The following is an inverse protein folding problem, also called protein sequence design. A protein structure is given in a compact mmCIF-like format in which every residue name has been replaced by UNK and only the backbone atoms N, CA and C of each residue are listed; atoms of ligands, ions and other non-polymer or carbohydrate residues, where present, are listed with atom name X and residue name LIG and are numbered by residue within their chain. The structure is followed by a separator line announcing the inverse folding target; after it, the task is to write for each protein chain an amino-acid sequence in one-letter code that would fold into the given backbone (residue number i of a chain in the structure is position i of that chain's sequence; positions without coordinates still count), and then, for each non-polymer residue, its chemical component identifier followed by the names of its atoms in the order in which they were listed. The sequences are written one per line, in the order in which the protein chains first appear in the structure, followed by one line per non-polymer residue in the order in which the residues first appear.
data_IF_541405266881
#
_entry.id   IF_541405266881
#
_cell.length_a   1.000
_cell.length_b   1.000
_cell.length_c   1.000
_cell.angle_alpha   90.00
_cell.angle_beta   90.00
_cell.angle_gamma   90.00
#
_symmetry.space_group_name_H-M   'P 1'
#
loop_
_entity.id
_entity.type
_entity.pdbx_description
1 polymer ?
#
# COMPACT_ATOMS: atom_id res chain seq x y z
N UNK A 1 24.05 20.87 -44.43
CA UNK A 1 23.50 20.15 -43.50
C UNK A 1 22.26 19.37 -44.18
N UNK A 2 23.34 18.33 -43.95
CA UNK A 2 22.15 17.24 -44.69
C UNK A 2 20.81 16.99 -43.89
N UNK A 3 19.87 17.18 -44.99
CA UNK A 3 18.13 17.19 -44.28
C UNK A 3 17.93 15.66 -43.59
N UNK A 4 18.21 14.90 -44.54
CA UNK A 4 18.22 13.02 -44.11
C UNK A 4 18.80 13.05 -42.48
N UNK A 5 19.96 13.46 -41.91
CA UNK A 5 20.56 13.87 -40.58
C UNK A 5 19.47 14.35 -40.15
N UNK A 6 19.22 15.63 -40.37
CA UNK A 6 17.95 16.01 -39.24
C UNK A 6 16.69 15.48 -39.16
N UNK A 7 16.62 14.31 -40.10
CA UNK A 7 14.82 13.40 -39.91
C UNK A 7 15.66 12.66 -39.15
N UNK A 8 16.30 12.17 -38.90
CA UNK A 8 16.63 10.53 -38.55
C UNK A 8 16.87 11.20 -37.00
N UNK A 9 17.81 11.95 -36.62
CA UNK A 9 18.05 12.68 -35.34
C UNK A 9 16.22 13.43 -34.93
N UNK A 10 15.46 13.60 -35.45
CA UNK A 10 14.11 13.77 -34.75
C UNK A 10 13.21 12.42 -34.84
N UNK A 11 13.38 11.58 -35.67
CA UNK A 11 12.75 10.27 -35.56
C UNK A 11 13.29 9.48 -34.24
N UNK A 12 14.60 9.43 -33.98
CA UNK A 12 15.03 8.67 -32.88
C UNK A 12 14.87 9.76 -31.51
N UNK A 13 14.22 10.97 -31.54
CA UNK A 13 14.34 11.88 -30.17
C UNK A 13 12.87 11.82 -30.25
N UNK A 14 12.10 11.44 -31.24
CA UNK A 14 10.77 10.81 -31.37
C UNK A 14 10.51 9.71 -30.42
N UNK A 15 11.09 8.64 -30.83
CA UNK A 15 11.30 7.51 -30.76
C UNK A 15 11.89 7.30 -28.83
N UNK A 16 12.77 8.10 -28.43
CA UNK A 16 12.65 7.99 -27.41
C UNK A 16 12.18 9.07 -26.10
N UNK A 17 11.35 9.87 -26.64
CA UNK A 17 10.24 10.73 -25.65
C UNK A 17 9.31 9.63 -25.82
N UNK A 18 8.53 8.73 -26.91
CA UNK A 18 7.88 7.53 -26.71
C UNK A 18 7.66 6.70 -25.61
N UNK A 19 9.26 6.20 -25.93
CA UNK A 19 9.64 4.89 -24.61
C UNK A 19 9.64 5.32 -23.52
N UNK A 20 10.18 6.69 -22.97
CA UNK A 20 9.84 7.49 -21.66
C UNK A 20 8.17 7.78 -21.11
N UNK A 21 7.71 7.73 -21.94
CA UNK A 21 6.48 8.72 -21.98
C UNK A 21 5.35 7.12 -21.30
N UNK A 22 5.86 5.91 -22.42
CA UNK A 22 5.36 5.12 -21.99
C UNK A 22 5.72 3.83 -20.48
N UNK A 23 7.07 4.25 -20.15
CA UNK A 23 7.86 3.52 -19.03
C UNK A 23 6.94 4.29 -17.91
N UNK A 24 6.90 5.61 -17.44
CA UNK A 24 6.64 6.26 -16.62
C UNK A 24 5.10 6.30 -16.74
N UNK A 25 4.12 5.68 -17.08
CA UNK A 25 3.01 5.38 -17.01
C UNK A 25 2.68 4.35 -15.84
N UNK A 26 3.54 3.69 -15.25
CA UNK A 26 3.69 2.22 -14.71
C UNK A 26 3.79 2.74 -13.02
N UNK A 27 4.39 3.72 -12.68
CA UNK A 27 4.66 3.95 -11.30
C UNK A 27 3.97 4.55 -10.50
N UNK A 28 2.66 4.90 -10.86
CA UNK A 28 1.90 5.67 -9.68
C UNK A 28 0.85 4.46 -8.93
N UNK A 29 1.29 4.01 -7.78
CA UNK A 29 0.53 3.63 -7.06
C UNK A 29 -0.48 4.15 -6.50
N UNK A 30 -1.91 4.11 -6.55
CA UNK A 30 -3.13 5.37 -5.89
C UNK A 30 -2.81 4.60 -4.40
N UNK A 31 -2.98 5.70 -3.70
CA UNK A 31 -3.01 5.55 -2.02
C UNK A 31 -4.66 5.73 -1.85
N UNK A 32 -5.36 4.40 -1.26
CA UNK A 32 -6.69 4.40 -1.26
C UNK A 32 -7.04 3.95 0.37
N UNK A 33 -7.91 4.78 0.92
CA UNK A 33 -9.09 4.20 2.42
C UNK A 33 -9.76 3.11 1.97
N UNK A 34 -9.72 2.71 3.03
CA UNK A 34 -10.88 1.71 3.36
C UNK A 34 -12.62 1.78 2.65
N UNK A 35 -12.91 2.86 3.00
CA UNK A 35 -13.97 3.75 3.06
C UNK A 35 -13.95 4.05 1.54
N UNK A 36 -12.84 4.27 0.57
CA UNK A 36 -12.91 4.72 -0.63
C UNK A 36 -13.01 3.07 -1.51
N UNK A 37 -12.77 2.13 -0.93
CA UNK A 37 -12.69 0.66 -1.84
C UNK A 37 -14.54 -0.17 -1.37
N UNK A 38 -14.63 0.31 -0.68
CA UNK A 38 -16.06 0.14 0.11
C UNK A 38 -17.19 1.15 -1.06
N UNK A 39 -16.63 2.19 -1.15
CA UNK A 39 -17.27 3.06 -2.38
C UNK A 39 -18.02 3.17 -3.32
N UNK A 40 -16.32 1.73 -3.83
CA UNK A 40 -16.80 1.65 -5.46
C UNK A 40 -17.44 0.47 -5.60
N UNK A 41 -18.08 0.14 -6.94
CA UNK A 41 -18.68 -1.02 -7.63
C UNK A 41 -18.03 -2.10 -7.35
N UNK A 42 -18.63 -3.19 -6.74
CA UNK A 42 -18.35 -4.21 -6.54
C UNK A 42 -17.78 -5.40 -7.04
N UNK A 43 -17.82 -5.02 -8.92
CA UNK A 43 -17.22 -5.60 -9.92
C UNK A 43 -15.83 -4.93 -10.23
N UNK A 44 -15.22 -3.80 -9.75
CA UNK A 44 -14.33 -3.22 -9.71
C UNK A 44 -13.30 -3.78 -9.51
N UNK A 45 -12.41 -4.99 -9.91
CA UNK A 45 -11.20 -5.62 -9.62
C UNK A 45 -9.88 -4.18 -9.54
N UNK A 46 -9.58 -4.30 -8.46
CA UNK A 46 -8.45 -2.56 -8.08
C UNK A 46 -7.03 -3.85 -8.14
N UNK A 47 -6.41 -3.43 -8.98
CA UNK A 47 -4.96 -4.17 -8.91
C UNK A 47 -3.81 -2.87 -8.61
N UNK A 48 -2.64 -3.77 -8.19
CA UNK A 48 -1.62 -2.99 -7.78
C UNK A 48 -2.22 -1.64 -6.89
N UNK A 49 -3.13 -1.61 -6.11
CA UNK A 49 -3.21 -0.48 -5.12
C UNK A 49 -2.70 -0.33 -3.64
N UNK A 50 -2.30 0.95 -3.18
CA UNK A 50 -1.73 1.07 -1.88
C UNK A 50 -3.01 1.49 -0.93
N UNK A 51 -3.46 0.02 0.61
CA UNK A 51 -4.04 0.79 1.04
C UNK A 51 -3.86 1.11 2.61
N UNK A 52 -4.04 2.35 3.30
CA UNK A 52 -3.92 2.74 4.24
C UNK A 52 -4.94 2.44 5.40
N UNK A 53 -4.98 2.32 6.34
CA UNK A 53 -5.55 1.41 6.93
C UNK A 53 -5.40 1.76 8.74
N UNK A 54 -6.61 1.00 9.66
CA UNK A 54 -6.34 0.55 11.12
C UNK A 54 -6.78 -0.46 11.17
N UNK A 55 -5.67 -1.57 11.28
CA UNK A 55 -5.92 -2.94 12.11
C UNK A 55 -7.26 -2.55 13.57
N UNK A 56 -8.47 -3.68 12.84
CA UNK A 56 -9.58 -3.76 13.39
C UNK A 56 -9.07 -4.88 14.56
N UNK A 57 -9.48 -4.80 16.08
CA UNK A 57 -9.24 -5.70 17.10
C UNK A 57 -10.07 -6.64 16.83
N UNK A 58 -11.25 -6.99 15.80
CA UNK A 58 -12.29 -8.15 15.82
C UNK A 58 -11.19 -9.35 14.46
N UNK A 59 -11.34 -10.33 14.69
CA UNK A 59 -11.16 -11.29 13.81
C UNK A 59 -9.37 -11.44 12.92
N UNK A 60 -8.64 -11.25 14.19
CA UNK A 60 -7.35 -11.70 13.72
C UNK A 60 -7.34 -13.18 13.62
N UNK A 61 -6.55 -13.96 12.40
CA UNK A 61 -6.71 -15.40 12.43
C UNK A 61 -5.34 -15.46 11.66
N UNK A 62 -4.37 -15.99 12.30
CA UNK A 62 -3.14 -16.51 11.97
C UNK A 62 -2.50 -17.70 11.97
N UNK A 63 -2.74 -18.52 10.68
CA UNK A 63 -2.24 -19.84 10.19
C UNK A 63 -1.13 -20.02 9.85
N UNK A 64 -0.07 -21.10 10.34
CA UNK A 64 1.13 -21.48 10.19
C UNK A 64 1.20 -22.55 9.42
N UNK A 65 0.55 -23.53 8.88
CA UNK A 65 -0.01 -24.58 8.57
C UNK A 65 -1.02 -24.69 7.52
N UNK A 66 -0.35 -25.16 6.47
CA UNK A 66 0.24 -25.54 5.55
C UNK A 66 1.00 -24.63 4.74
N UNK A 67 0.55 -23.19 5.08
CA UNK A 67 1.56 -22.09 4.51
C UNK A 67 0.88 -20.53 6.42
N UNK A 68 2.16 -19.89 5.44
CA UNK A 68 1.80 -18.72 6.81
C UNK A 68 0.42 -17.46 6.08
N UNK A 69 -0.41 -17.64 6.38
CA UNK A 69 -1.57 -16.95 6.01
C UNK A 69 -2.23 -16.15 7.16
N UNK A 70 -2.10 -14.52 7.09
CA UNK A 70 -2.69 -14.09 8.13
C UNK A 70 -4.03 -13.29 7.43
N UNK A 71 -5.07 -13.76 8.27
CA UNK A 71 -6.48 -12.92 7.71
C UNK A 71 -7.19 -11.73 8.98
N UNK A 72 -7.15 -10.66 8.70
CA UNK A 72 -7.90 -9.64 9.80
C UNK A 72 -8.71 -8.75 8.52
N UNK A 73 -8.60 -7.87 9.68
CA UNK A 73 -9.78 -6.64 8.88
C UNK A 73 -9.49 -5.55 8.81
N UNK A 74 -9.44 -4.58 8.28
CA UNK A 74 -8.66 -2.86 8.61
C UNK A 74 -10.12 -1.97 7.96
N UNK A 75 -10.42 -0.90 9.07
CA UNK A 75 -11.08 0.45 8.73
C UNK A 75 -10.59 1.84 8.21
N UNK A 76 -11.11 2.43 8.33
CA UNK A 76 -10.19 4.02 8.02
C UNK A 76 -10.10 4.41 9.59
N UNK A 77 -8.26 5.47 9.14
CA UNK A 77 -7.84 5.88 10.53
C UNK A 77 -8.73 6.96 10.68
N UNK A 78 -9.53 6.84 11.67
CA UNK A 78 -10.18 8.22 11.85
C UNK A 78 -11.81 8.16 11.77
N UNK A 79 -12.37 6.95 11.20
CA UNK A 79 -13.44 6.88 10.42
C UNK A 79 -14.29 6.03 11.19
N UNK A 80 -15.50 5.92 10.94
CA UNK A 80 -16.58 4.87 11.63
C UNK A 80 -15.78 3.31 11.57
N UNK A 81 -16.05 2.84 12.46
CA UNK A 81 -15.50 1.54 12.78
C UNK A 81 -16.30 0.27 12.03
N UNK A 82 -17.89 0.58 11.76
CA UNK A 82 -18.43 -0.73 10.95
C UNK A 82 -18.10 -0.63 9.74
N UNK A 83 -17.00 0.37 8.86
CA UNK A 83 -17.09 -0.14 7.70
C UNK A 83 -15.60 -0.75 7.56
N UNK A 84 -15.47 -2.02 7.49
CA UNK A 84 -14.48 -3.07 7.64
C UNK A 84 -14.20 -3.55 5.94
N UNK A 85 -13.03 -3.83 6.04
CA UNK A 85 -12.80 -4.29 4.79
C UNK A 85 -12.06 -5.61 5.27
N UNK A 86 -11.80 -6.49 4.95
CA UNK A 86 -11.38 -8.36 4.80
C UNK A 86 -9.82 -8.01 4.17
N UNK A 87 -8.95 -8.75 5.20
CA UNK A 87 -7.46 -8.93 4.48
C UNK A 87 -6.94 -10.12 4.89
N UNK A 88 -6.53 -10.81 3.76
CA UNK A 88 -5.53 -11.49 3.60
C UNK A 88 -4.14 -11.07 2.91
N UNK A 89 -3.40 -11.82 4.23
CA UNK A 89 -1.88 -11.33 3.93
C UNK A 89 -1.05 -12.96 3.64
N UNK A 90 -0.75 -13.45 2.59
CA UNK A 90 0.18 -14.46 2.63
C UNK A 90 1.59 -14.13 2.86
N UNK A 91 1.86 -14.63 4.01
CA UNK A 91 3.21 -14.03 4.68
C UNK A 91 3.60 -14.43 6.52
N UNK A 92 4.57 -14.31 6.75
CA UNK A 92 4.60 -14.28 8.39
C UNK A 92 4.52 -12.44 8.60
N UNK A 93 3.30 -13.07 9.74
CA UNK A 93 2.89 -11.83 10.12
C UNK A 93 3.91 -11.04 10.83
N UNK A 94 4.17 -9.40 10.58
CA UNK A 94 5.18 -8.80 11.54
C UNK A 94 5.02 -8.89 12.55
N UNK A 95 6.27 -8.37 13.33
CA UNK A 95 6.56 -8.76 14.71
C UNK A 95 5.81 -7.43 15.38
N UNK A 96 5.80 -6.38 14.63
CA UNK A 96 4.97 -4.64 14.96
C UNK A 96 3.34 -4.74 14.59
N UNK A 97 2.92 -5.49 13.86
CA UNK A 97 1.42 -5.81 13.35
C UNK A 97 0.69 -6.30 15.16
N UNK A 98 -0.48 -5.32 15.16
CA UNK A 98 -0.98 -5.50 16.14
C UNK A 98 -2.85 -4.77 15.95
N UNK A 99 -3.74 -5.21 16.69
CA UNK A 99 -4.91 -4.29 16.56
C UNK A 99 -5.12 -2.80 17.30
N UNK A 100 -5.21 -2.25 16.36
CA UNK A 100 -5.69 -0.59 16.67
C UNK A 100 -4.42 0.02 15.47
N UNK A 101 -3.40 -0.82 15.32
CA UNK A 101 -1.79 -0.06 14.56
C UNK A 101 -2.66 0.33 13.27
N UNK A 102 -1.77 1.19 12.90
CA UNK A 102 -1.93 1.54 11.35
C UNK A 102 -1.02 1.17 10.61
N UNK A 103 -1.90 0.67 9.17
CA UNK A 103 -0.67 -0.34 8.37
C UNK A 103 -1.04 0.48 7.20
N UNK A 104 -0.03 -0.05 5.91
CA UNK A 104 -0.27 -0.02 4.91
C UNK A 104 0.10 -1.15 4.04
N UNK A 105 -0.65 -1.42 3.25
CA UNK A 105 -1.21 -2.35 2.49
C UNK A 105 -0.88 -2.39 1.08
N UNK A 106 -0.08 -3.17 0.05
CA UNK A 106 0.15 -2.69 -0.77
C UNK A 106 -0.54 -4.33 -1.74
N UNK A 107 -1.34 -4.61 -2.67
CA UNK A 107 -1.97 -5.37 -3.02
C UNK A 107 -3.08 -5.32 -4.10
N UNK A 108 -3.95 -5.90 -4.03
CA UNK A 108 -5.27 -5.92 -5.03
C UNK A 108 -6.64 -6.40 -4.17
N UNK A 109 -7.63 -5.98 -4.39
CA UNK A 109 -8.81 -5.80 -4.11
C UNK A 109 -9.35 -6.37 -5.60
N UNK A 110 -10.41 -7.67 -4.78
CA UNK A 110 -11.02 -8.80 -5.70
C UNK A 110 -11.99 -9.41 -4.67
N UNK A 111 -13.56 -9.80 -5.52
CA UNK A 111 -14.29 -10.41 -4.84
C UNK A 111 -14.19 -9.97 -3.58
N UNK A 112 -14.76 -8.89 -2.79
CA UNK A 112 -15.18 -8.02 -1.54
C UNK A 112 -13.61 -8.46 -0.53
N UNK A 113 -12.36 -8.59 -0.72
CA UNK A 113 -11.15 -9.09 0.07
C UNK A 113 -10.10 -8.29 -0.98
N UNK A 114 -9.20 -7.77 -0.14
CA UNK A 114 -8.05 -7.72 -0.05
C UNK A 114 -6.83 -8.48 0.07
N UNK A 115 -6.30 -8.59 -1.00
CA UNK A 115 -5.19 -9.40 -1.56
C UNK A 115 -3.69 -8.87 -0.73
N UNK A 116 -3.29 -8.93 0.27
CA UNK A 116 -1.82 -7.92 0.71
C UNK A 116 -1.28 -8.91 0.13
N UNK A 117 0.26 -8.49 -0.88
CA UNK A 117 1.18 -8.83 -1.34
C UNK A 117 2.52 -8.17 -0.29
N UNK A 118 2.22 -7.13 0.21
CA UNK A 118 3.09 -6.43 1.47
C UNK A 118 2.49 -6.00 2.62
N UNK A 119 2.25 -5.95 3.26
CA UNK A 119 2.12 -5.61 4.60
C UNK A 119 3.02 -4.95 5.41
N UNK A 120 2.66 -3.50 5.23
CA UNK A 120 3.79 -2.42 5.95
C UNK A 120 3.04 -2.00 7.63
N UNK A 121 3.44 -2.14 8.24
CA UNK A 121 3.37 -1.66 10.16
C UNK A 121 4.17 -0.46 10.25
N UNK A 122 3.27 0.75 10.63
CA UNK A 122 4.19 1.85 10.73
C UNK A 122 5.33 1.63 12.36
N UNK A 123 6.07 1.54 12.50
CA UNK A 123 7.29 1.59 13.44
C UNK A 123 6.59 3.01 14.59
N UNK A 124 6.85 2.56 16.06
CA UNK A 124 5.88 3.22 17.01
C UNK A 124 7.37 3.87 16.89
N UNK A 125 8.26 4.90 16.20
CA UNK A 125 9.34 5.97 16.72
C UNK A 125 8.75 7.13 16.67
N UNK A 126 8.02 7.48 17.98
CA UNK A 126 8.14 8.60 18.60
C UNK A 126 9.09 9.30 19.08
N UNK A 127 9.96 10.55 18.12
CA UNK A 127 11.21 11.40 18.55
C UNK A 127 10.89 11.66 19.73
N UNK A 128 11.56 11.21 20.99
CA UNK A 128 11.64 12.24 21.90
C UNK A 128 12.74 12.74 22.62
N UNK A 129 12.63 13.87 22.28
CA UNK A 129 14.14 14.80 22.04
C UNK A 129 14.59 14.22 23.67
N UNK A 130 15.69 14.40 24.25
CA UNK A 130 16.14 14.11 25.12
C UNK A 130 16.00 15.54 25.95
N UNK A 131 16.11 15.19 26.72
CA UNK A 131 15.45 16.79 28.10
C UNK A 131 16.55 17.29 28.27
N UNK A 132 16.85 18.68 27.85
CA UNK A 132 18.40 19.26 28.55
C UNK A 132 18.27 19.29 30.03
N UNK A 133 19.22 19.06 30.63
CA UNK A 133 19.87 19.86 32.00
C UNK A 133 19.61 19.12 33.04
N UNK A 134 19.87 17.82 32.98
CA UNK A 134 20.27 16.83 34.37
C UNK A 134 21.64 16.82 34.29
N UNK A 135 22.28 17.71 34.59
CA UNK A 135 23.50 17.76 35.37
C UNK A 135 23.77 17.23 36.82
N UNK A 136 24.65 16.21 36.54
CA UNK A 136 24.72 15.34 38.09
C UNK A 136 26.17 16.52 38.36
N UNK A 137 25.60 16.67 39.25
CA UNK A 137 27.15 16.89 40.41
C UNK A 137 26.59 17.47 41.41
#
# INVERSE_FOLDING_TARGET
MNKTFIYIVCAVALIAVGLIVWATKEAAAMVLMPSQILGQPEHQDLSRIRVAGRVAPEAIDYTVSPTAELKFSIHDPGGSPEKIVPVVYRGLKPDMFAPGRDVIIDGSYANGVLQAEKLLTQCPSKYEPPLPGKNAK
#
